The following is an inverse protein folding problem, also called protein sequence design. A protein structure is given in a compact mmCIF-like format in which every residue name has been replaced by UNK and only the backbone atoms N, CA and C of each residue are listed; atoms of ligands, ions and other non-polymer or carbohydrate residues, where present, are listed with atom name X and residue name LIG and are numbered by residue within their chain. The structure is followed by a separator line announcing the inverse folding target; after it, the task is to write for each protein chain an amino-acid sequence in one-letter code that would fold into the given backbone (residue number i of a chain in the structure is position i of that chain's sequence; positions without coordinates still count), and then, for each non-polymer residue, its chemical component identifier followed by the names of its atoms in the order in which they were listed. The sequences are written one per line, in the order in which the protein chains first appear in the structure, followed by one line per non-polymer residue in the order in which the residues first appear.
data_IF_090407845204
#
_entry.id   IF_090407845204
#
_cell.length_a   1.000
_cell.length_b   1.000
_cell.length_c   1.000
_cell.angle_alpha   90.00
_cell.angle_beta   90.00
_cell.angle_gamma   90.00
#
_symmetry.space_group_name_H-M   'P 1'
#
loop_
_entity.id
_entity.type
_entity.pdbx_description
1 polymer ?
#
# COMPACT_ATOMS: atom_id res chain seq x y z
N UNK A 1 -20.89 2.91 -10.59
CA UNK A 1 -19.68 2.63 -10.41
C UNK A 1 -19.60 1.05 -9.94
N UNK A 2 -18.22 0.07 -11.24
CA UNK A 2 -18.55 -1.04 -11.36
C UNK A 2 -18.06 -1.62 -10.21
N UNK A 3 -18.81 -2.44 -9.53
CA UNK A 3 -18.21 -2.50 -7.61
C UNK A 3 -17.02 -3.61 -7.41
N UNK A 4 -16.43 -3.55 -8.69
CA UNK A 4 -15.00 -4.48 -8.76
C UNK A 4 -13.93 -3.20 -8.66
N UNK A 5 -13.74 -1.89 -8.97
CA UNK A 5 -13.20 -0.95 -9.19
C UNK A 5 -12.44 -1.07 -7.14
N UNK A 6 -11.37 -1.06 -7.47
CA UNK A 6 -10.17 -1.11 -6.41
C UNK A 6 -9.33 0.42 -6.20
N UNK A 7 -9.61 1.19 -5.54
CA UNK A 7 -8.69 2.08 -4.75
C UNK A 7 -8.10 2.28 -3.75
N UNK A 8 -6.73 2.66 -3.94
CA UNK A 8 -5.77 3.03 -2.93
C UNK A 8 -5.56 4.19 -2.57
N UNK A 9 -5.93 4.94 -1.13
CA UNK A 9 -5.67 6.37 -0.59
C UNK A 9 -4.38 6.45 0.05
N UNK A 10 -3.51 7.41 -0.77
CA UNK A 10 -2.35 7.84 0.05
C UNK A 10 -2.16 9.00 0.67
N UNK A 11 -2.58 9.06 2.38
CA UNK A 11 -2.57 10.40 2.62
C UNK A 11 -0.85 10.87 3.51
N UNK A 12 -1.07 12.06 3.23
CA UNK A 12 0.01 13.16 3.53
C UNK A 12 0.73 12.84 5.20
N UNK A 13 -0.46 12.70 6.09
CA UNK A 13 -0.06 12.35 7.19
C UNK A 13 0.10 11.54 7.77
N UNK A 14 0.01 10.64 7.55
CA UNK A 14 0.31 9.35 7.52
C UNK A 14 1.62 8.59 7.24
N UNK A 15 2.01 9.67 5.78
CA UNK A 15 3.51 8.98 5.28
C UNK A 15 4.11 9.77 5.27
N UNK A 16 4.19 11.08 5.75
CA UNK A 16 5.17 12.85 6.13
C UNK A 16 5.99 11.82 6.32
N UNK A 17 6.59 11.14 7.93
CA UNK A 17 7.61 10.48 8.05
C UNK A 17 9.08 10.56 6.77
N UNK A 18 8.02 9.79 5.78
CA UNK A 18 8.62 8.85 4.42
C UNK A 18 9.27 10.17 3.56
N UNK A 19 7.97 11.02 3.28
CA UNK A 19 8.21 12.22 2.61
C UNK A 19 9.49 13.05 2.62
N UNK A 20 10.65 12.40 2.33
CA UNK A 20 12.29 13.01 2.60
C UNK A 20 12.83 12.23 1.40
N UNK A 21 13.70 13.58 0.61
CA UNK A 21 14.55 12.98 -0.10
C UNK A 21 15.39 11.86 0.19
N UNK A 22 15.85 11.33 -0.22
CA UNK A 22 16.76 9.63 -0.62
C UNK A 22 16.20 8.41 -0.35
N UNK A 23 16.34 7.77 0.45
CA UNK A 23 15.64 6.13 1.08
C UNK A 23 14.37 6.58 1.05
N UNK A 24 14.36 7.29 2.26
CA UNK A 24 12.38 7.23 2.63
C UNK A 24 11.75 7.32 1.65
N UNK A 25 12.01 8.40 0.76
CA UNK A 25 10.57 8.42 -0.40
C UNK A 25 10.90 6.95 -1.63
N UNK A 26 12.73 7.14 -1.28
CA UNK A 26 12.58 6.06 -2.47
C UNK A 26 11.23 4.68 -1.66
N UNK A 27 11.29 4.50 -0.50
CA UNK A 27 9.82 3.03 0.12
C UNK A 27 8.90 3.53 -0.55
N UNK A 28 8.04 4.93 -0.50
CA UNK A 28 7.03 4.95 -1.23
C UNK A 28 7.37 5.04 -2.73
N UNK A 29 7.73 5.47 -3.32
CA UNK A 29 7.86 5.54 -4.55
C UNK A 29 7.49 3.91 -4.79
N UNK A 30 8.31 2.96 -4.39
CA UNK A 30 8.74 1.20 -4.40
C UNK A 30 7.09 0.93 -4.12
N UNK A 31 6.70 1.45 -2.84
CA UNK A 31 4.96 1.07 -2.75
C UNK A 31 4.34 1.59 -3.71
N UNK A 32 3.86 2.45 -4.29
CA UNK A 32 3.52 3.33 -5.13
C UNK A 32 3.20 2.05 -6.80
N UNK A 33 4.54 1.87 -7.02
CA UNK A 33 4.68 1.47 -8.13
C UNK A 33 4.24 0.02 -8.02
N UNK A 34 4.24 -0.76 -6.37
CA UNK A 34 3.20 -2.06 -6.49
C UNK A 34 2.33 -1.99 -6.23
N UNK A 35 1.63 -0.74 -5.64
CA UNK A 35 0.20 -0.45 -5.90
C UNK A 35 -0.54 -0.26 -7.39
N UNK A 36 0.34 0.57 -7.85
CA UNK A 36 0.20 0.74 -9.42
C UNK A 36 -0.20 -0.36 -10.09
N UNK A 37 0.10 -1.97 -9.71
CA UNK A 37 -0.12 -3.08 -10.12
C UNK A 37 -1.47 -3.54 -9.54
N UNK A 38 -1.45 -3.24 -8.38
CA UNK A 38 -2.34 -4.03 -7.34
C UNK A 38 -3.89 -3.08 -7.77
N UNK A 39 -3.77 -2.17 -7.80
CA UNK A 39 -5.16 -0.89 -7.64
C UNK A 39 -5.44 -0.59 -8.90
N UNK A 40 -6.64 -0.09 -9.25
CA UNK A 40 -7.42 -0.10 -10.37
C UNK A 40 -6.55 1.65 -10.36
N UNK A 41 -6.91 2.49 -9.27
CA UNK A 41 -7.01 3.52 -8.98
C UNK A 41 -5.93 4.14 -7.95
N UNK A 42 -4.91 5.19 -7.87
CA UNK A 42 -4.56 5.54 -6.55
C UNK A 42 -4.87 7.07 -6.30
N UNK A 43 -5.22 7.14 -5.27
CA UNK A 43 -5.10 8.70 -4.82
C UNK A 43 -4.08 9.18 -3.90
N UNK A 44 -3.65 10.64 -4.39
CA UNK A 44 -2.42 10.66 -3.46
C UNK A 44 -2.81 11.92 -2.98
N UNK A 45 -2.65 12.04 -1.16
CA UNK A 45 -3.58 13.63 -0.93
C UNK A 45 -2.70 14.72 -1.71
N UNK A 46 -3.53 15.54 -2.03
CA UNK A 46 -3.02 16.91 -2.21
C UNK A 46 -2.56 17.82 -1.80
N UNK A 47 -1.73 18.91 -1.44
CA UNK A 47 -1.51 19.47 -0.45
C UNK A 47 0.44 19.34 0.34
N UNK A 48 0.50 20.20 1.13
CA UNK A 48 1.51 19.84 1.90
C UNK A 48 1.00 19.90 3.52
N UNK A 49 1.76 19.26 4.23
CA UNK A 49 1.76 19.96 6.25
C UNK A 49 3.11 20.57 6.41
N UNK A 50 2.59 21.42 6.63
CA UNK A 50 3.63 22.67 7.66
C UNK A 50 3.45 21.79 9.04
N UNK A 51 4.77 21.27 9.74
CA UNK A 51 5.36 20.80 10.82
C UNK A 51 6.38 21.70 11.27
N UNK A 52 6.14 22.43 12.33
CA UNK A 52 6.67 23.25 12.74
C UNK A 52 6.98 22.65 14.71
N UNK A 53 8.30 22.63 15.26
CA UNK A 53 8.03 22.59 16.37
C UNK A 53 9.64 22.77 17.31
N UNK A 54 9.46 23.06 18.32
CA UNK A 54 10.64 23.26 19.58
C UNK A 54 10.23 23.03 20.46
N UNK A 55 11.23 23.62 21.46
CA UNK A 55 11.16 22.93 22.92
C UNK A 55 9.86 23.18 23.59
N UNK A 56 9.08 24.56 23.61
CA UNK A 56 7.76 24.59 23.98
C UNK A 56 6.55 24.38 23.07
N UNK A 57 6.66 23.40 22.08
CA UNK A 57 5.34 22.85 21.51
C UNK A 57 5.96 22.66 20.29
N UNK A 58 4.79 22.15 19.78
CA UNK A 58 4.74 21.65 17.94
C UNK A 58 3.26 22.05 17.28
N UNK A 59 3.29 22.21 15.92
CA UNK A 59 2.52 22.57 15.57
C UNK A 59 2.10 21.90 13.98
N UNK A 60 1.17 21.16 13.71
CA UNK A 60 1.11 20.44 12.39
C UNK A 60 -0.37 20.88 11.76
N UNK A 61 -0.47 21.41 10.42
CA UNK A 61 -1.58 22.50 10.17
C UNK A 61 -1.08 21.82 8.49
N UNK A 62 -2.21 21.53 7.84
CA UNK A 62 -2.18 21.39 6.45
C UNK A 62 -2.70 23.09 5.69
N UNK A 63 -1.18 22.60 4.55
CA UNK A 63 -1.20 23.90 3.96
C UNK A 63 -1.37 23.76 2.82
N UNK A 64 -1.94 24.87 1.69
CA UNK A 64 -2.49 24.59 -0.21
C UNK A 64 -0.82 24.10 -0.31
N UNK A 65 -0.81 23.23 -1.63
CA UNK A 65 0.79 23.26 -2.31
C UNK A 65 1.69 24.20 -2.25
N UNK A 66 2.36 24.80 -1.96
CA UNK A 66 3.45 25.66 -2.06
C UNK A 66 4.04 25.00 -3.51
N UNK A 67 4.60 25.40 -4.42
CA UNK A 67 5.30 25.37 -5.70
C UNK A 67 6.70 24.80 -5.00
N UNK A 68 6.90 24.01 -4.27
CA UNK A 68 7.86 23.10 -3.97
C UNK A 68 8.13 21.82 -5.29
N UNK A 69 8.64 21.59 -5.36
CA UNK A 69 9.08 20.79 -6.47
C UNK A 69 9.41 19.34 -6.66
N UNK A 70 10.39 19.31 -4.97
CA UNK A 70 11.47 18.60 -4.77
C UNK A 70 10.80 18.29 -3.52
N UNK A 71 11.67 17.10 -2.99
CA UNK A 71 11.35 16.32 -1.29
C UNK A 71 12.32 17.27 -0.72
N UNK A 72 12.12 17.76 0.65
CA UNK A 72 13.07 18.21 1.27
C UNK A 72 13.94 17.15 1.82
N UNK A 73 15.02 17.56 2.00
CA UNK A 73 16.58 16.79 2.76
C UNK A 73 16.01 16.77 4.36
N UNK A 74 16.89 15.85 5.17
CA UNK A 74 17.30 15.92 6.42
C UNK A 74 17.78 17.35 6.46
N UNK A 75 18.70 17.79 6.08
CA UNK A 75 19.37 18.82 6.15
C UNK A 75 18.44 19.95 6.75
N UNK A 76 17.25 20.10 5.49
CA UNK A 76 16.83 21.30 4.85
C UNK A 76 15.01 21.25 6.03
N UNK A 77 15.07 20.15 6.94
CA UNK A 77 14.30 20.29 7.96
C UNK A 77 14.89 21.33 9.17
N UNK A 78 16.40 20.84 9.22
CA UNK A 78 17.25 21.70 10.29
C UNK A 78 17.90 22.58 10.06
N UNK A 79 17.12 23.21 8.54
CA UNK A 79 17.53 24.57 8.59
C UNK A 79 17.01 25.67 8.91
N UNK A 80 15.91 25.79 9.32
CA UNK A 80 15.04 26.46 10.51
C UNK A 80 15.30 27.14 11.62
N UNK A 81 16.30 26.70 12.14
CA UNK A 81 16.64 26.20 13.88
C UNK A 81 17.13 28.17 14.18
N UNK A 82 16.33 28.79 15.27
CA UNK A 82 16.20 29.80 15.74
C UNK A 82 15.36 30.94 14.97
N UNK A 83 14.24 30.49 14.44
CA UNK A 83 13.10 31.20 13.89
C UNK A 83 11.96 31.21 15.10
N UNK A 84 11.53 32.17 15.14
CA UNK A 84 10.70 31.68 16.59
C UNK A 84 9.11 32.13 15.94
N UNK A 85 8.45 30.74 16.37
CA UNK A 85 7.17 30.75 15.96
C UNK A 85 6.37 30.53 16.93
N UNK A 86 5.08 31.72 16.87
CA UNK A 86 4.22 31.83 18.13
C UNK A 86 2.78 31.31 17.35
N UNK A 87 2.47 30.81 18.53
CA UNK A 87 1.01 30.11 18.31
C UNK A 87 0.40 31.32 19.33
N UNK A 88 -0.97 32.18 18.98
CA UNK A 88 -1.94 32.34 19.35
C UNK A 88 -3.28 32.43 19.59
N UNK A 89 -4.23 32.27 20.43
CA UNK A 89 -5.62 32.23 20.46
C UNK A 89 -5.83 33.19 21.53
N UNK A 90 -7.33 33.91 20.82
CA UNK A 90 -8.16 34.47 21.55
C UNK A 90 -9.75 34.14 21.07
N UNK A 91 -10.66 34.50 22.34
CA UNK A 91 -12.27 34.50 21.70
C UNK A 91 -12.84 35.00 20.60
N UNK A 92 -13.31 34.50 20.09
CA UNK A 92 -13.81 35.57 18.58
C UNK A 92 -15.46 35.76 19.56
N UNK A 93 -15.15 36.70 20.04
CA UNK A 93 -16.88 37.61 20.09
C UNK A 93 -17.51 38.28 19.11
N UNK A 94 -16.53 38.83 18.32
CA UNK A 94 -17.06 38.96 16.57
C UNK A 94 -16.37 38.63 15.87
N UNK A 95 -17.00 39.23 14.51
CA UNK A 95 -15.78 38.19 13.79
C UNK A 95 -14.31 39.14 13.57
N UNK A 96 -13.44 38.02 13.54
CA UNK A 96 -11.71 38.44 14.04
C UNK A 96 -11.76 38.54 15.26
N UNK A 97 -10.48 38.14 15.62
CA UNK A 97 -9.70 38.53 17.09
C UNK A 97 -8.59 39.32 17.23
N UNK A 98 -9.09 40.70 17.39
CA UNK A 98 -8.13 42.04 17.66
C UNK A 98 -6.82 41.67 18.25
N UNK A 99 -5.86 41.93 17.73
CA UNK A 99 -4.13 41.71 17.75
C UNK A 99 -4.27 41.85 19.87
N UNK A 100 -4.67 42.51 20.33
CA UNK A 100 -4.37 42.63 21.71
C UNK A 100 -5.04 41.88 22.54
N UNK A 101 -6.71 41.21 22.11
CA UNK A 101 -7.06 40.24 22.96
C UNK A 101 -6.44 38.44 22.25
N UNK A 102 -5.02 38.46 21.58
CA UNK A 102 -4.36 36.94 21.12
C UNK A 102 -3.80 37.00 22.47
N UNK A 103 -3.44 35.82 22.92
CA UNK A 103 -2.90 34.99 23.90
C UNK A 103 -1.97 34.08 23.74
N UNK A 104 -0.41 34.16 23.82
CA UNK A 104 0.47 33.04 23.38
C UNK A 104 -0.08 32.16 24.06
N UNK A 105 -0.14 30.56 23.46
CA UNK A 105 0.01 29.61 23.73
C UNK A 105 0.98 28.57 23.59
N UNK A 106 1.68 28.85 22.00
CA UNK A 106 2.90 28.41 21.80
C UNK A 106 4.07 29.35 21.55
N UNK A 107 4.67 29.45 22.55
CA UNK A 107 5.94 30.54 22.29
C UNK A 107 7.41 29.68 22.07
N UNK A 108 7.93 29.53 21.17
CA UNK A 108 9.17 28.46 20.98
C UNK A 108 10.05 29.12 19.64
N UNK A 109 11.57 28.39 20.10
CA UNK A 109 12.42 28.78 18.88
C UNK A 109 12.03 27.51 18.12
N UNK A 110 11.89 27.38 16.55
CA UNK A 110 11.93 26.64 16.06
C UNK A 110 13.21 25.64 15.77
N UNK A 111 13.12 24.10 16.01
CA UNK A 111 14.15 22.92 16.09
C UNK A 111 13.67 22.42 14.71
N UNK A 112 12.73 22.50 14.24
CA UNK A 112 12.02 21.44 12.96
C UNK A 112 11.39 22.25 12.82
N UNK A 113 11.24 22.94 11.46
CA UNK A 113 10.65 23.04 9.92
C UNK A 113 10.24 22.26 9.41
N UNK A 114 9.17 21.66 8.63
CA UNK A 114 9.11 20.72 7.81
C UNK A 114 7.92 20.47 6.66
N UNK A 115 8.18 20.35 5.33
CA UNK A 115 6.91 20.60 4.56
C UNK A 115 6.68 19.41 3.76
N UNK A 116 6.32 18.15 4.23
CA UNK A 116 6.21 17.14 3.47
C UNK A 116 5.09 17.27 2.28
N UNK A 117 5.41 16.82 1.38
CA UNK A 117 4.05 17.05 0.20
C UNK A 117 4.24 15.37 -0.91
N UNK A 118 3.21 15.31 -1.14
CA UNK A 118 3.11 14.12 -2.42
C UNK A 118 3.60 14.52 -3.91
N UNK A 119 3.30 16.43 -3.90
CA UNK A 119 3.17 16.82 -5.13
C UNK A 119 4.85 16.82 -6.28
N UNK A 120 5.58 16.18 -5.50
CA UNK A 120 6.86 16.10 -6.80
C UNK A 120 6.80 14.46 -7.37
N UNK A 121 5.79 13.69 -7.29
CA UNK A 121 5.59 11.95 -7.65
C UNK A 121 4.87 12.69 -9.05
N UNK A 122 4.44 13.57 -9.08
CA UNK A 122 3.58 14.08 -10.44
C UNK A 122 4.29 14.36 -11.63
N UNK A 123 5.36 14.89 -11.39
CA UNK A 123 7.04 14.59 -12.45
C UNK A 123 7.60 13.63 -12.68
N UNK A 124 7.35 12.16 -11.51
CA UNK A 124 7.39 11.05 -11.95
C UNK A 124 6.78 10.36 -12.93
N UNK A 125 5.71 10.55 -13.08
CA UNK A 125 4.38 10.08 -13.50
C UNK A 125 4.79 10.15 -15.07
N UNK A 126 4.85 9.19 -15.57
CA UNK A 126 4.38 9.17 -17.25
C UNK A 126 3.00 10.62 -17.69
N UNK A 127 3.10 10.90 -18.93
CA UNK A 127 2.52 11.77 -19.63
C UNK A 127 0.82 10.58 -19.62
N UNK A 128 -0.56 11.17 -19.81
CA UNK A 128 -1.77 10.07 -19.38
C UNK A 128 -1.58 8.95 -18.45
N UNK A 129 -1.06 8.99 -17.04
CA UNK A 129 -1.25 8.16 -16.11
C UNK A 129 -2.54 8.55 -15.07
N UNK A 130 -3.50 8.13 -15.77
CA UNK A 130 -5.25 8.30 -15.71
C UNK A 130 -5.19 7.60 -14.16
N UNK A 131 -4.62 6.29 -13.45
CA UNK A 131 -5.10 6.06 -12.19
C UNK A 131 -4.41 6.38 -11.30
N UNK A 132 -3.40 7.43 -11.43
CA UNK A 132 -3.06 8.15 -10.55
C UNK A 132 -3.65 9.89 -10.16
N UNK A 133 -3.48 9.53 -8.97
CA UNK A 133 -4.88 11.64 -9.39
C UNK A 133 -4.43 11.89 -7.61
N UNK A 134 -4.20 13.62 -7.62
CA UNK A 134 -4.23 14.18 -6.93
C UNK A 134 -5.64 14.49 -6.09
N UNK A 135 -5.95 14.44 -4.86
CA UNK A 135 -6.99 14.83 -4.12
C UNK A 135 -7.10 15.29 -3.15
N UNK A 136 -8.06 15.80 -3.02
CA UNK A 136 -8.10 17.06 -1.50
C UNK A 136 -9.48 16.33 -0.76
N UNK A 137 -9.44 14.81 0.10
CA UNK A 137 -10.19 14.50 0.94
C UNK A 137 -11.02 15.54 1.77
N UNK A 138 -12.44 15.92 1.69
CA UNK A 138 -12.93 16.24 2.72
C UNK A 138 -13.66 15.20 3.58
N UNK A 139 -13.26 16.23 4.96
CA UNK A 139 -13.95 15.17 6.17
C UNK A 139 -14.80 15.65 6.59
N UNK A 140 -15.85 14.76 6.10
CA UNK A 140 -17.34 14.72 6.66
C UNK A 140 -17.66 14.66 7.93
N UNK A 141 -18.74 15.17 8.81
CA UNK A 141 -18.48 14.78 10.41
C UNK A 141 -18.54 13.54 10.69
N UNK A 142 -19.36 12.52 10.23
CA UNK A 142 -19.06 10.91 10.29
C UNK A 142 -18.03 10.60 10.35
N UNK A 143 -17.09 11.32 9.85
CA UNK A 143 -15.52 10.55 9.49
C UNK A 143 -14.61 11.30 11.01
N UNK A 144 -15.49 11.98 11.45
CA UNK A 144 -14.29 13.24 12.38
C UNK A 144 -14.82 12.10 13.63
N UNK A 145 -16.03 11.77 13.67
CA UNK A 145 -16.69 11.43 14.64
C UNK A 145 -15.92 9.57 15.13
N UNK A 146 -15.82 8.89 14.20
CA UNK A 146 -15.47 7.54 13.68
C UNK A 146 -14.12 7.94 14.41
N UNK A 147 -13.02 8.76 13.55
CA UNK A 147 -11.63 9.46 14.01
C UNK A 147 -11.46 8.87 15.44
N UNK A 148 -12.22 9.77 16.57
CA UNK A 148 -12.21 10.19 17.64
C UNK A 148 -12.73 9.18 18.18
N UNK A 149 -13.71 8.58 18.04
CA UNK A 149 -13.61 7.37 18.78
C UNK A 149 -12.70 6.44 18.55
N UNK A 150 -12.29 5.83 17.65
CA UNK A 150 -11.08 4.53 17.39
C UNK A 150 -9.83 5.54 18.42
N UNK A 151 -9.58 6.75 18.18
CA UNK A 151 -8.38 7.56 18.72
C UNK A 151 -8.45 7.52 20.25
N UNK A 152 -9.34 7.56 20.85
CA UNK A 152 -9.88 7.51 22.37
C UNK A 152 -9.82 6.18 22.66
N UNK A 153 -10.08 5.12 21.93
CA UNK A 153 -9.76 3.42 22.10
C UNK A 153 -8.32 3.21 21.69
N UNK A 154 -7.53 3.44 20.99
CA UNK A 154 -6.21 3.54 20.88
C UNK A 154 -5.13 3.90 21.92
N UNK A 155 -5.30 5.16 22.41
CA UNK A 155 -4.56 5.64 23.46
C UNK A 155 -5.04 5.24 24.46
N UNK A 156 -5.56 4.23 24.78
CA UNK A 156 -5.64 3.44 26.21
C UNK A 156 -5.18 1.63 25.76
N UNK A 157 -4.47 1.70 24.58
CA UNK A 157 -4.02 0.26 24.46
C UNK A 157 -2.84 0.43 25.10
N UNK A 158 -2.47 -0.46 25.80
CA UNK A 158 -0.94 -0.64 26.52
C UNK A 158 0.47 -1.11 25.66
N UNK A 159 -0.34 -2.14 24.75
CA UNK A 159 0.65 -2.44 23.69
C UNK A 159 1.05 -1.42 22.89
N UNK A 160 0.11 -0.35 22.48
CA UNK A 160 0.67 1.02 21.59
C UNK A 160 1.22 1.95 22.89
N UNK A 161 0.75 1.98 24.01
CA UNK A 161 2.02 3.05 25.06
C UNK A 161 3.71 2.38 25.01
N UNK A 162 3.48 0.98 25.00
CA UNK A 162 4.62 0.48 25.38
C UNK A 162 5.90 0.77 24.28
N UNK A 163 5.18 0.61 22.96
CA UNK A 163 5.71 0.80 21.31
C UNK A 163 6.26 2.28 20.83
N UNK A 164 5.19 3.10 21.68
CA UNK A 164 5.30 4.40 21.03
C UNK A 164 5.13 5.22 22.54
N UNK A 165 6.26 5.11 23.77
CA UNK A 165 6.04 5.63 25.20
C UNK A 165 5.74 7.06 25.55
N UNK A 166 6.42 8.13 24.65
CA UNK A 166 6.23 9.36 24.42
C UNK A 166 5.31 10.21 24.08
N UNK A 167 4.29 10.35 24.91
CA UNK A 167 2.83 10.90 24.81
C UNK A 167 2.88 11.53 23.68
N UNK A 168 3.20 12.87 23.16
CA UNK A 168 3.18 13.98 22.41
C UNK A 168 3.37 13.20 21.23
N UNK A 169 3.52 12.22 20.80
CA UNK A 169 4.27 11.49 19.20
C UNK A 169 3.03 10.45 19.18
N UNK A 170 2.61 9.69 20.33
CA UNK A 170 2.12 8.51 20.21
C UNK A 170 0.21 8.97 20.07
N UNK A 171 -0.29 10.53 20.74
CA UNK A 171 -1.12 11.50 20.52
C UNK A 171 -1.83 11.48 19.21
N UNK A 172 -0.14 12.20 18.40
CA UNK A 172 -0.05 12.59 17.21
C UNK A 172 -0.21 11.40 16.13
N UNK A 173 0.26 10.44 16.22
CA UNK A 173 0.81 8.99 15.52
C UNK A 173 -1.10 8.58 15.78
N UNK A 174 -1.59 8.39 16.51
CA UNK A 174 -2.71 7.85 17.00
C UNK A 174 -4.01 8.65 16.11
N UNK A 175 -3.69 9.64 16.31
CA UNK A 175 -4.37 10.68 15.57
C UNK A 175 -4.39 11.02 13.98
N UNK A 176 -3.50 10.99 13.43
CA UNK A 176 -3.52 10.78 12.17
C UNK A 176 -3.65 9.71 11.06
N UNK A 177 -3.24 8.45 12.14
CA UNK A 177 -3.68 6.92 11.38
C UNK A 177 -5.35 6.40 11.64
N UNK A 178 -6.09 7.20 12.61
CA UNK A 178 -7.37 7.21 12.97
C UNK A 178 -8.50 7.72 11.98
N UNK A 179 -8.01 9.07 11.63
CA UNK A 179 -8.33 10.15 10.90
C UNK A 179 -8.00 9.41 9.34
N UNK A 180 -7.16 8.93 8.90
CA UNK A 180 -6.68 8.38 7.50
C UNK A 180 -7.28 7.57 7.23
N UNK A 181 -7.51 6.78 8.48
CA UNK A 181 -8.59 5.43 8.55
C UNK A 181 -9.77 5.16 7.93
N UNK A 182 -10.29 6.32 9.03
CA UNK A 182 -11.84 6.53 8.71
C UNK A 182 -12.31 7.27 7.54
N UNK A 183 -11.36 8.10 7.02
CA UNK A 183 -11.60 8.49 5.81
C UNK A 183 -11.58 7.55 5.02
N UNK A 184 -10.49 6.74 4.85
CA UNK A 184 -10.09 5.26 4.18
C UNK A 184 -11.91 4.50 4.10
N UNK A 185 -11.85 4.09 5.27
CA UNK A 185 -12.82 3.24 5.63
C UNK A 185 -14.58 3.68 4.67
N UNK A 186 -14.23 4.98 4.88
CA UNK A 186 -16.17 5.93 4.78
C UNK A 186 -15.80 5.70 2.94
N UNK A 187 -14.78 6.30 2.21
CA UNK A 187 -14.80 5.86 1.02
C UNK A 187 -14.59 4.56 0.28
N UNK A 188 -14.39 3.66 0.96
CA UNK A 188 -14.35 2.47 0.85
C UNK A 188 -13.33 2.04 -0.41
N UNK A 189 -12.27 2.61 0.34
CA UNK A 189 -10.78 2.46 0.14
C UNK A 189 -9.96 1.86 0.68
N UNK A 190 -8.65 1.23 0.18
CA UNK A 190 -7.46 0.61 0.62
C UNK A 190 -6.97 2.05 1.03
N UNK A 191 -5.74 2.39 2.43
CA UNK A 191 -5.13 3.17 2.82
C UNK A 191 -3.59 2.83 2.80
N UNK A 192 -2.51 3.66 2.72
CA UNK A 192 -1.28 3.06 2.53
C UNK A 192 -0.78 4.00 3.69
N UNK A 193 0.42 3.43 4.83
CA UNK A 193 0.43 4.28 5.83
C UNK A 193 2.42 3.85 5.78
N UNK A 194 2.71 4.61 6.74
CA UNK A 194 4.10 4.44 6.96
C UNK A 194 4.16 3.69 8.01
N UNK A 195 5.70 3.01 8.36
CA UNK A 195 5.74 2.21 9.14
C UNK A 195 5.37 2.62 10.67
N UNK A 196 5.49 3.93 10.96
CA UNK A 196 5.33 4.06 12.07
C UNK A 196 3.52 4.47 12.32
N UNK A 197 2.49 4.64 11.86
CA UNK A 197 1.30 4.32 11.70
C UNK A 197 0.98 3.14 11.79
N UNK A 198 1.55 2.10 10.57
CA UNK A 198 1.08 0.61 10.92
C UNK A 198 1.36 0.18 12.18
N UNK A 199 2.13 1.26 13.17
CA UNK A 199 1.72 0.07 14.45
C UNK A 199 0.63 0.19 15.41
N UNK A 200 -0.10 1.38 15.18
CA UNK A 200 -1.57 1.71 15.38
C UNK A 200 -2.15 0.68 14.97
N UNK A 201 -2.03 -0.47 13.61
CA UNK A 201 -3.01 -1.04 13.18
C UNK A 201 -2.42 -2.46 14.13
N UNK A 202 -0.79 -2.77 13.81
CA UNK A 202 -0.07 -4.00 14.46
C UNK A 202 -0.89 -3.80 15.88
N UNK A 203 -0.90 -2.81 16.20
CA UNK A 203 -1.27 -3.54 18.21
C UNK A 203 -2.95 -2.83 18.34
N UNK A 204 -3.61 -2.74 17.65
CA UNK A 204 -5.29 -3.38 17.25
C UNK A 204 -5.44 -4.61 17.11
N UNK A 205 -5.03 -4.73 15.88
CA UNK A 205 -4.91 -6.39 15.94
C UNK A 205 -4.63 -7.63 16.62
N UNK A 206 -3.87 -6.98 17.25
CA UNK A 206 -3.04 -8.22 18.41
C UNK A 206 -4.10 -8.15 19.69
N UNK A 207 -4.86 -6.88 20.01
CA UNK A 207 -5.85 -6.62 21.12
C UNK A 207 -7.20 -7.67 20.94
N UNK A 208 -7.40 -7.97 19.74
CA UNK A 208 -8.69 -8.09 19.09
C UNK A 208 -9.34 -8.97 18.17
N UNK A 209 -9.80 -10.36 18.74
CA UNK A 209 -10.92 -11.26 17.70
C UNK A 209 -11.85 -10.18 16.63
N UNK A 210 -11.60 -10.29 15.71
CA UNK A 210 -12.82 -9.79 14.31
C UNK A 210 -11.98 -8.85 13.48
N UNK A 211 -11.26 -7.64 13.52
CA UNK A 211 -10.49 -7.07 12.79
C UNK A 211 -9.84 -7.98 11.99
N UNK A 212 -9.87 -7.71 10.10
CA UNK A 212 -8.75 -8.42 8.88
C UNK A 212 -8.12 -6.97 8.70
N UNK A 213 -6.84 -6.88 8.82
CA UNK A 213 -5.90 -6.03 8.09
C UNK A 213 -6.92 -6.90 6.31
N UNK A 214 -6.82 -6.29 5.56
CA UNK A 214 -6.89 -6.42 3.61
C UNK A 214 -5.59 -5.47 2.89
N UNK A 215 -5.25 -6.13 1.98
CA UNK A 215 -3.97 -5.67 1.42
C UNK A 215 -2.88 -5.43 1.94
N UNK A 216 -2.69 -6.17 3.46
CA UNK A 216 -1.20 -6.78 3.55
C UNK A 216 -0.42 -7.69 3.24
N UNK A 217 -0.78 -8.86 2.18
CA UNK A 217 -0.33 -9.79 1.45
C UNK A 217 -0.26 -9.64 -0.13
N UNK A 218 -0.96 -8.85 -0.49
CA UNK A 218 -0.74 -8.33 -1.84
C UNK A 218 0.95 -8.00 -2.53
N UNK A 219 1.25 -7.24 -1.28
CA UNK A 219 3.21 -6.84 -1.89
C UNK A 219 3.53 -8.11 -1.70
N UNK A 220 3.45 -9.27 -1.04
CA UNK A 220 4.26 -10.52 -1.42
C UNK A 220 3.71 -11.23 -2.37
N UNK A 221 2.43 -11.05 -2.80
CA UNK A 221 1.94 -11.63 -4.26
C UNK A 221 2.82 -11.02 -5.44
N UNK A 222 3.14 -9.82 -5.48
CA UNK A 222 3.75 -8.74 -6.65
C UNK A 222 5.33 -9.18 -6.75
N UNK A 223 6.00 -9.45 -7.49
CA UNK A 223 7.54 -9.60 -7.79
C UNK A 223 8.40 -8.20 -7.22
N UNK A 224 9.14 -7.48 -6.64
CA UNK A 224 9.71 -6.27 -6.43
C UNK A 224 9.87 -5.28 -7.71
N UNK A 225 9.13 -5.13 -7.52
CA UNK A 225 8.71 -3.91 -8.87
C UNK A 225 9.46 -2.17 -8.18
N UNK A 226 10.25 -2.46 -7.31
CA UNK A 226 10.23 -0.92 -6.99
C UNK A 226 11.18 -0.24 -8.21
N UNK A 227 12.14 -0.84 -8.79
CA UNK A 227 13.21 -0.49 -9.54
C UNK A 227 12.60 -0.40 -11.17
N UNK A 228 11.96 -0.84 -11.26
CA UNK A 228 11.17 -0.57 -12.50
C UNK A 228 10.79 0.90 -12.95
N UNK A 229 10.98 1.38 -14.05
CA UNK A 229 10.72 2.66 -14.23
C UNK A 229 9.05 2.85 -14.44
N UNK A 230 8.76 3.92 -14.47
CA UNK A 230 7.25 4.50 -14.46
C UNK A 230 6.31 3.81 -15.69
N UNK A 231 7.79 4.16 -17.02
CA UNK A 231 6.94 3.87 -18.36
C UNK A 231 6.79 2.37 -18.51
N UNK A 232 7.33 1.32 -18.20
CA UNK A 232 7.53 -0.22 -17.72
C UNK A 232 6.35 -0.52 -16.91
N UNK A 233 5.85 0.47 -15.54
CA UNK A 233 4.66 0.17 -15.14
C UNK A 233 3.21 0.19 -15.98
N UNK A 234 3.38 1.67 -16.61
CA UNK A 234 2.62 1.87 -17.58
C UNK A 234 2.19 0.82 -18.67
N UNK A 235 3.42 0.56 -19.67
CA UNK A 235 3.10 -0.63 -19.75
C UNK A 235 1.97 -1.45 -19.49
N UNK A 236 3.51 -2.41 -18.06
CA UNK A 236 2.52 -3.69 -17.90
C UNK A 236 0.86 -3.51 -17.51
N UNK A 237 0.64 -2.38 -17.10
CA UNK A 237 -0.86 -1.50 -16.74
C UNK A 237 -1.71 -1.84 -17.76
N UNK A 238 -1.50 -1.33 -18.98
CA UNK A 238 -2.16 -1.41 -20.32
C UNK A 238 -2.61 -3.23 -20.90
N UNK A 239 -1.60 -4.04 -19.98
CA UNK A 239 -1.98 -5.47 -20.49
C UNK A 239 -3.44 -5.92 -20.32
N UNK A 240 -4.18 -6.76 -21.46
CA UNK A 240 -5.71 -6.83 -21.31
C UNK A 240 -6.10 -7.65 -20.11
N UNK A 241 -4.86 -8.16 -19.64
CA UNK A 241 -5.61 -9.20 -18.67
C UNK A 241 -5.00 -8.80 -17.11
N UNK A 242 -4.77 -7.46 -17.10
CA UNK A 242 -4.55 -6.90 -15.70
C UNK A 242 -5.57 -6.74 -14.40
N UNK A 243 -7.02 -6.15 -15.19
CA UNK A 243 -7.83 -6.42 -14.58
C UNK A 243 -8.19 -8.15 -13.69
N UNK A 244 -8.12 -9.18 -14.73
CA UNK A 244 -8.42 -10.33 -14.15
C UNK A 244 -7.34 -10.77 -12.86
N UNK A 245 -5.88 -10.10 -13.24
CA UNK A 245 -4.71 -10.42 -12.42
C UNK A 245 -5.35 -9.62 -11.36
N UNK A 246 -5.59 -8.61 -11.30
CA UNK A 246 -5.98 -7.78 -9.86
C UNK A 246 -6.71 -8.15 -8.68
N UNK A 247 -8.30 -9.15 -10.11
CA UNK A 247 -9.27 -9.90 -9.10
C UNK A 247 -8.11 -10.93 -8.48
N UNK A 248 -7.63 -11.60 -8.64
CA UNK A 248 -6.92 -13.10 -8.65
C UNK A 248 -5.63 -12.95 -7.34
N UNK A 249 -5.50 -11.72 -7.54
CA UNK A 249 -4.52 -11.43 -6.36
C UNK A 249 -5.62 -11.28 -4.88
N UNK A 250 -6.25 -10.74 -4.75
CA UNK A 250 -7.17 -10.25 -4.02
C UNK A 250 -8.00 -11.70 -3.57
N UNK A 251 -8.19 -12.35 -4.99
CA UNK A 251 -8.66 -13.74 -4.54
C UNK A 251 -7.93 -14.50 -3.61
N UNK A 252 -6.49 -14.27 -3.99
CA UNK A 252 -5.11 -15.47 -3.00
C UNK A 252 -5.35 -14.72 -1.51
N UNK A 253 -5.26 -13.19 -1.58
CA UNK A 253 -5.43 -12.65 -0.16
C UNK A 253 -6.43 -13.01 0.68
N UNK A 254 -7.68 -13.10 0.38
CA UNK A 254 -8.88 -13.85 0.58
C UNK A 254 -9.12 -15.00 1.56
N UNK A 255 -7.83 -15.80 0.43
CA UNK A 255 -7.99 -17.19 0.64
C UNK A 255 -7.17 -17.55 1.58
N UNK A 256 -5.71 -16.80 1.81
CA UNK A 256 -4.88 -16.96 2.81
C UNK A 256 -5.29 -16.15 3.70
N UNK A 257 -5.60 -15.07 4.41
CA UNK A 257 -6.55 -14.98 5.30
C UNK A 257 -7.73 -15.84 5.90
N UNK A 258 -8.21 -16.10 5.14
CA UNK A 258 -8.71 -17.77 5.96
C UNK A 258 -7.85 -19.04 6.23
N UNK A 259 -7.04 -18.73 5.78
CA UNK A 259 -6.18 -19.89 6.14
C UNK A 259 -4.92 -19.65 7.01
N UNK A 260 -4.72 -18.32 7.22
CA UNK A 260 -3.88 -17.74 8.42
C UNK A 260 -4.18 -17.32 9.55
N UNK A 261 -5.91 -17.81 10.04
CA UNK A 261 -6.56 -17.68 10.77
C UNK A 261 -6.32 -18.22 12.14
N UNK A 262 -5.05 -19.49 11.96
CA UNK A 262 -4.63 -20.54 12.73
C UNK A 262 -2.94 -19.84 13.03
N UNK A 263 -2.43 -19.29 11.63
CA UNK A 263 -0.88 -19.14 11.65
C UNK A 263 0.04 -17.93 10.80
N UNK A 264 1.09 -18.60 10.49
CA UNK A 264 1.87 -18.01 9.68
C UNK A 264 1.16 -17.40 8.20
N UNK A 265 0.66 -16.11 8.17
CA UNK A 265 0.38 -15.68 7.32
C UNK A 265 1.34 -15.28 6.13
N UNK A 266 2.44 -15.51 6.16
CA UNK A 266 3.21 -15.73 4.81
C UNK A 266 3.33 -17.13 4.08
N UNK A 267 3.36 -17.72 5.41
CA UNK A 267 3.17 -19.43 4.75
C UNK A 267 1.55 -19.85 3.95
N UNK A 268 0.53 -19.11 4.61
CA UNK A 268 -0.78 -18.72 4.26
C UNK A 268 -0.76 -18.56 2.54
N UNK A 269 -0.11 -17.28 2.68
CA UNK A 269 -0.04 -16.20 0.97
C UNK A 269 0.59 -17.44 -0.04
N UNK A 270 1.63 -17.75 0.47
CA UNK A 270 2.30 -18.74 -0.59
C UNK A 270 1.56 -19.79 -1.10
N UNK A 271 1.62 -19.93 0.03
CA UNK A 271 0.81 -21.92 -0.18
C UNK A 271 -0.93 -21.44 -1.21
N UNK A 272 -1.39 -20.24 -1.18
CA UNK A 272 -2.62 -19.94 -1.40
C UNK A 272 -2.17 -19.51 -3.16
N UNK A 273 -1.20 -18.95 -3.37
CA UNK A 273 -0.83 -18.79 -4.22
C UNK A 273 -0.06 -19.48 -5.41
N UNK A 274 0.68 -20.69 -4.71
CA UNK A 274 0.80 -22.24 -5.71
C UNK A 274 -0.21 -22.53 -5.95
N UNK A 275 -1.26 -23.12 -5.01
CA UNK A 275 -2.30 -23.41 -5.43
C UNK A 275 -3.28 -22.47 -7.06
N UNK A 276 -3.35 -21.41 -6.62
CA UNK A 276 -3.85 -20.60 -7.95
C UNK A 276 -3.00 -20.78 -9.22
N UNK A 277 -1.53 -20.76 -8.84
CA UNK A 277 -1.09 -20.72 -9.71
C UNK A 277 -0.44 -22.41 -10.79
N UNK A 278 -0.64 -23.48 -9.92
CA UNK A 278 -1.14 -24.86 -10.13
C UNK A 278 -1.93 -25.65 -10.99
N UNK A 279 -3.65 -24.38 -10.62
CA UNK A 279 -4.62 -24.50 -11.34
C UNK A 279 -4.36 -23.84 -12.12
N UNK A 280 -3.92 -22.82 -12.71
CA UNK A 280 -3.71 -22.17 -14.46
C UNK A 280 -2.61 -22.73 -14.75
N UNK A 281 -1.83 -22.98 -14.84
CA UNK A 281 -0.98 -23.53 -15.57
C UNK A 281 -1.43 -25.59 -15.82
N UNK A 282 -1.70 -26.32 -15.04
CA UNK A 282 -2.10 -27.48 -15.07
C UNK A 282 -3.46 -27.52 -15.99
N UNK A 283 -3.90 -26.38 -15.80
CA UNK A 283 -5.55 -26.55 -17.13
C UNK A 283 -4.64 -25.98 -18.88
N UNK A 284 -3.23 -25.96 -19.00
CA UNK A 284 -2.54 -25.48 -20.15
C UNK A 284 -1.97 -26.89 -20.58
N UNK A 285 -1.77 -27.76 -20.06
CA UNK A 285 -1.10 -29.26 -20.59
C UNK A 285 -2.42 -30.51 -20.65
N UNK A 286 -3.31 -29.84 -20.53
CA UNK A 286 -4.33 -31.11 -20.61
C UNK A 286 -4.85 -30.93 -22.52
N UNK A 287 -4.81 -29.95 -23.00
CA UNK A 287 -5.54 -29.80 -24.14
C UNK A 287 -4.30 -29.71 -25.37
N UNK A 288 -3.77 -31.11 -26.39
CA UNK A 288 -2.55 -30.74 -26.85
C UNK A 288 -1.48 -30.05 -27.45
N UNK A 289 -0.32 -30.48 -27.72
CA UNK A 289 0.88 -29.93 -27.78
C UNK A 289 1.35 -28.16 -28.41
N UNK A 290 1.12 -27.70 -27.46
CA UNK A 290 2.45 -26.76 -27.47
C UNK A 290 3.57 -26.35 -27.54
N UNK A 291 4.81 -26.24 -27.99
CA UNK A 291 6.02 -26.75 -27.97
C UNK A 291 6.44 -26.22 -26.63
N UNK A 292 6.87 -26.83 -25.98
CA UNK A 292 7.96 -26.26 -24.51
C UNK A 292 7.78 -25.22 -24.21
N UNK A 293 6.75 -24.90 -23.35
CA UNK A 293 7.25 -23.71 -22.56
C UNK A 293 8.25 -24.16 -21.03
N UNK A 294 9.05 -23.82 -21.44
CA UNK A 294 10.50 -24.60 -20.09
C UNK A 294 9.53 -24.20 -18.85
N UNK A 295 9.11 -25.27 -18.08
CA UNK A 295 9.07 -25.00 -16.86
C UNK A 295 9.90 -24.19 -15.92
N UNK A 296 9.50 -23.26 -15.70
CA UNK A 296 10.28 -22.19 -14.99
C UNK A 296 10.30 -22.87 -13.61
N UNK A 297 11.28 -23.00 -13.19
CA UNK A 297 11.54 -23.15 -12.06
C UNK A 297 11.07 -21.55 -11.32
N UNK A 298 10.06 -21.79 -10.36
CA UNK A 298 9.78 -20.92 -9.26
C UNK A 298 11.16 -20.65 -8.18
N UNK A 299 11.52 -19.82 -8.72
CA UNK A 299 12.87 -19.24 -8.08
C UNK A 299 12.55 -18.25 -7.09
N UNK A 300 11.90 -18.39 -6.06
CA UNK A 300 11.63 -17.33 -5.15
C UNK A 300 13.03 -17.48 -3.92
N UNK A 301 13.70 -16.55 -3.98
CA UNK A 301 14.97 -17.07 -2.70
C UNK A 301 14.81 -17.60 -1.68
N UNK A 302 14.85 -18.78 -1.59
CA UNK A 302 14.48 -19.05 -0.32
C UNK A 302 16.04 -19.80 0.10
N UNK A 303 16.70 -18.42 1.11
CA UNK A 303 17.42 -18.89 1.51
C UNK A 303 17.13 -20.14 3.04
N UNK A 304 16.97 -21.30 2.78
CA UNK A 304 17.01 -22.54 4.04
C UNK A 304 17.64 -23.93 3.11
N UNK A 305 18.42 -24.16 3.58
CA UNK A 305 19.18 -25.49 3.72
C UNK A 305 18.22 -26.86 3.77
N UNK A 306 17.80 -27.40 2.48
CA UNK A 306 18.52 -29.05 2.81
C UNK A 306 17.39 -30.41 4.09
N UNK A 307 17.25 -31.11 2.70
CA UNK A 307 16.90 -32.30 3.03
C UNK A 307 15.06 -32.67 4.08
N UNK A 308 14.14 -33.43 3.44
CA UNK A 308 14.55 -34.72 3.66
C UNK A 308 12.98 -34.80 2.54
N UNK A 309 13.20 -36.30 1.88
CA UNK A 309 12.46 -37.29 1.06
C UNK A 309 11.25 -37.86 1.62
N UNK A 310 9.81 -38.41 0.90
CA UNK A 310 9.90 -39.29 -0.17
C UNK A 310 8.58 -39.84 0.09
N UNK A 311 8.17 -41.15 -0.82
CA UNK A 311 7.44 -42.07 -1.11
C UNK A 311 5.65 -41.87 -1.40
N UNK A 312 5.24 -41.87 -2.90
CA UNK A 312 4.67 -43.15 -3.18
C UNK A 312 3.37 -43.34 -3.10
N UNK A 313 2.35 -43.23 -3.35
CA UNK A 313 1.26 -44.23 -4.90
C UNK A 313 0.06 -44.46 -4.21
N UNK A 314 -0.86 -44.97 -5.74
CA UNK A 314 -1.89 -44.74 -6.52
C UNK A 314 -3.13 -45.49 -6.00
N UNK A 315 -4.16 -45.26 -6.44
CA UNK A 315 -4.93 -45.88 -6.90
C UNK A 315 -6.55 -44.98 -6.32
N UNK A 316 -7.67 -44.75 -7.89
CA UNK A 316 -7.86 -45.58 -8.69
C UNK A 316 -9.90 -45.97 -8.56
N UNK A 317 -10.83 -45.65 -9.52
CA UNK A 317 -11.84 -45.84 -10.10
C UNK A 317 -12.80 -44.96 -10.40
N UNK A 318 -13.72 -45.61 -11.64
CA UNK A 318 -14.29 -44.50 -12.16
C UNK A 318 -16.30 -45.14 -12.14
N UNK A 319 -16.75 -44.51 -12.45
CA UNK A 319 -18.29 -44.71 -12.86
C UNK A 319 -18.59 -43.07 -12.78
N UNK A 320 -19.67 -42.87 -14.06
CA UNK A 320 -20.50 -43.90 -14.95
C UNK A 320 -21.24 -42.67 -15.74
N UNK A 321 -21.77 -43.07 -16.79
CA UNK A 321 -22.66 -41.69 -18.01
C UNK A 321 -23.89 -41.67 -17.37
N UNK A 322 -24.65 -40.66 -17.66
CA UNK A 322 -25.92 -40.27 -17.72
C UNK A 322 -26.73 -38.77 -17.90
N UNK A 323 -27.09 -38.61 -19.05
CA UNK A 323 -27.97 -37.88 -19.71
C UNK A 323 -27.99 -35.96 -18.66
N UNK A 324 -27.78 -35.07 -19.64
CA UNK A 324 -27.80 -34.08 -19.17
C UNK A 324 -27.32 -32.61 -20.49
N UNK A 325 -27.63 -32.50 -21.44
CA UNK A 325 -26.91 -32.00 -22.68
C UNK A 325 -27.26 -30.82 -22.65
N UNK A 326 -28.04 -29.97 -21.41
CA UNK A 326 -28.46 -28.44 -21.38
C UNK A 326 -27.98 -27.78 -19.99
N UNK A 327 -27.74 -28.83 -19.69
CA UNK A 327 -26.34 -28.12 -17.94
C UNK A 327 -24.68 -28.30 -17.95
N UNK A 328 -24.72 -29.08 -18.91
CA UNK A 328 -23.23 -29.74 -19.18
C UNK A 328 -22.36 -28.45 -20.47
N UNK A 329 -23.53 -27.57 -21.13
CA UNK A 329 -23.23 -26.55 -22.01
C UNK A 329 -22.66 -25.06 -20.85
N UNK A 330 -23.69 -25.35 -20.01
CA UNK A 330 -23.56 -24.22 -19.30
C UNK A 330 -22.40 -23.82 -18.37
N UNK A 331 -22.32 -24.93 -17.66
CA UNK A 331 -20.61 -25.76 -17.20
C UNK A 331 -19.61 -25.83 -17.65
N UNK A 332 -19.88 -25.68 -18.96
CA UNK A 332 -18.29 -26.30 -20.07
C UNK A 332 -18.36 -24.69 -20.61
N UNK A 333 -19.25 -24.12 -20.37
CA UNK A 333 -18.44 -22.33 -20.71
C UNK A 333 -18.63 -21.86 -19.39
N UNK A 334 -18.64 -22.19 -18.55
CA UNK A 334 -18.44 -21.56 -17.48
C UNK A 334 -17.09 -21.76 -16.69
N UNK A 335 -16.32 -23.42 -17.18
CA UNK A 335 -15.31 -23.71 -16.57
C UNK A 335 -14.46 -23.05 -17.80
N UNK A 336 -15.20 -23.16 -19.24
CA UNK A 336 -13.80 -22.64 -20.32
C UNK A 336 -13.35 -20.97 -19.88
N UNK A 337 -14.52 -20.45 -19.30
CA UNK A 337 -14.71 -19.06 -18.94
C UNK A 337 -13.78 -18.58 -17.84
N UNK A 338 -13.82 -19.65 -17.12
CA UNK A 338 -12.57 -19.98 -15.83
C UNK A 338 -11.83 -19.85 -15.98
N UNK A 339 -11.14 -21.09 -17.03
CA UNK A 339 -10.23 -21.38 -17.31
C UNK A 339 -9.36 -20.44 -18.02
N UNK A 340 -9.93 -20.13 -19.52
CA UNK A 340 -9.13 -18.88 -19.86
C UNK A 340 -9.06 -17.49 -19.12
N UNK A 341 -9.76 -17.31 -18.28
CA UNK A 341 -9.11 -16.01 -17.06
C UNK A 341 -8.62 -16.51 -16.32
N UNK A 342 -8.19 -18.16 -15.78
CA UNK A 342 -7.08 -18.60 -15.22
C UNK A 342 -5.48 -18.22 -16.03
N UNK A 343 -5.82 -18.49 -17.34
CA UNK A 343 -4.38 -18.54 -18.04
C UNK A 343 -3.91 -16.91 -18.23
N UNK A 344 -4.62 -15.65 -18.32
CA UNK A 344 -4.48 -14.83 -18.79
C UNK A 344 -3.47 -13.54 -17.80
N UNK A 345 -3.84 -14.23 -16.19
CA UNK A 345 -3.03 -13.67 -15.41
C UNK A 345 -1.78 -14.19 -14.88
N UNK A 346 -1.56 -15.05 -15.41
CA UNK A 346 0.22 -15.79 -15.47
C UNK A 346 0.87 -14.77 -16.13
N UNK A 347 0.36 -14.44 -17.69
CA UNK A 347 1.34 -14.06 -18.63
C UNK A 347 1.40 -12.49 -17.74
N UNK A 348 0.35 -11.91 -17.45
CA UNK A 348 0.63 -10.89 -16.80
C UNK A 348 2.09 -10.39 -15.80
N UNK A 349 1.86 -11.66 -14.53
CA UNK A 349 2.88 -12.04 -13.59
C UNK A 349 4.07 -12.50 -14.12
N UNK A 350 3.75 -13.01 -15.57
CA UNK A 350 5.61 -13.36 -16.49
C UNK A 350 5.82 -11.90 -17.09
N UNK A 351 5.33 -11.55 -17.31
CA UNK A 351 5.49 -10.07 -17.95
C UNK A 351 6.47 -9.37 -16.79
N UNK A 352 5.93 -9.24 -15.46
CA UNK A 352 6.77 -8.50 -14.54
C UNK A 352 7.48 -9.04 -14.08
N UNK A 353 7.64 -10.57 -14.19
CA UNK A 353 9.22 -11.26 -13.73
C UNK A 353 9.95 -10.96 -14.33
N UNK A 354 9.53 -10.63 -15.90
CA UNK A 354 10.75 -10.70 -16.68
C UNK A 354 11.27 -9.72 -17.00
N UNK A 355 10.24 -8.31 -16.60
CA UNK A 355 10.72 -6.82 -16.72
C UNK A 355 11.62 -6.96 -15.01
N UNK A 356 11.15 -7.11 -14.16
CA UNK A 356 11.95 -6.88 -12.73
C UNK A 356 13.88 -7.52 -12.93
N UNK A 357 13.89 -8.90 -13.68
CA UNK A 357 14.88 -9.39 -13.93
C UNK A 357 15.89 -8.96 -15.32
N UNK A 358 15.10 -8.00 -16.32
CA UNK A 358 15.75 -7.34 -17.09
C UNK A 358 16.81 -6.06 -16.47
N UNK A 359 15.85 -4.90 -15.58
CA UNK A 359 16.38 -4.58 -14.99
C UNK A 359 17.54 -4.92 -14.11
N UNK A 360 17.47 -6.09 -13.90
CA UNK A 360 18.49 -6.49 -12.59
C UNK A 360 19.77 -6.80 -13.21
N UNK A 361 19.44 -7.29 -14.30
CA UNK A 361 20.87 -7.48 -14.97
C UNK A 361 21.19 -6.54 -15.96
N UNK A 362 20.50 -5.31 -16.05
CA UNK A 362 21.42 -4.11 -16.81
C UNK A 362 22.41 -3.70 -16.32
N UNK A 363 23.51 -3.44 -16.84
CA UNK A 363 24.79 -3.32 -16.47
C UNK A 363 24.93 -1.98 -15.87
N UNK A 364 24.19 -1.04 -16.04
CA UNK A 364 23.88 0.29 -15.54
C UNK A 364 23.18 0.81 -14.71
N UNK A 365 22.26 -0.51 -14.20
CA UNK A 365 21.33 -0.10 -12.85
C UNK A 365 22.54 -0.46 -11.32
N UNK A 366 23.86 -0.80 -11.71
CA UNK A 366 24.88 -1.46 -10.55
C UNK A 366 25.43 0.19 -9.70
N UNK A 367 25.05 1.66 -10.62
CA UNK A 367 26.29 2.38 -10.84
C UNK A 367 25.49 4.23 -10.55
N UNK A 368 24.63 4.30 -9.98
CA UNK A 368 24.58 5.70 -9.50
C UNK A 368 24.03 5.63 -7.89
N UNK A 369 24.95 5.04 -6.74
CA UNK A 369 25.09 6.06 -5.51
C UNK A 369 25.51 6.91 -5.73
N UNK A 370 24.55 8.09 -5.17
CA UNK A 370 25.03 9.32 -5.66
C UNK A 370 26.18 9.84 -4.20
N UNK A 371 26.98 10.18 -4.93
CA UNK A 371 28.32 10.49 -3.57
C UNK A 371 27.41 11.63 -2.96
N UNK A 372 27.44 11.46 -1.93
CA UNK A 372 26.43 12.07 -0.54
C UNK A 372 27.41 13.69 -0.42
N UNK A 373 26.87 14.77 -1.10
CA UNK A 373 26.77 16.30 -0.68
C UNK A 373 26.22 16.52 0.17
#
# INVERSE_FOLDING_TARGET
MDTDERAMFVPLRSNARTLLAGRPVGIVRRRLKQASLIYDSIYLEDGALTITAGPNGAIVMPVPTSESTTFQTAQQRHTAPGQRFVMSLGEESAPGVPSDQLRNFINSETSILWVPTLTPFARELPSGCSWVQFVRPQSAPEVKRTAEEWKRRDLRNESLRTSLPVQFVRSTVVSHANQDLALAAHAGVSVMQDEMHQQVLGNRFDDRVGWKASGFALPLLVPDVGELDWATIAAIRKHEAMKSFRRILFEIEATALDEARRGDIEAAVRHAFERYWVEAVGKVTGLAAIPKVAVVELGIGTMTGVLTSGFAGPVGVAVGAGVGASIATAQTAISTIRARRNKSWVSVYSEIRTATKTQQTSPGSRRSTPAGD
#
